data_IF_884390108914
#
_entry.id   IF_884390108914
#
_cell.length_a   1.000
_cell.length_b   1.000
_cell.length_c   1.000
_cell.angle_alpha   90.00
_cell.angle_beta   90.00
_cell.angle_gamma   90.00
#
_symmetry.space_group_name_H-M   'P 1'
#
loop_
_entity.id
_entity.type
_entity.pdbx_description
1 polymer ?
#
# COMPACT_ATOMS: atom_id res chain seq x y z
N UNK A 1 -4.02 3.20 -3.97
CA UNK A 1 -2.97 2.78 -5.22
C UNK A 1 -2.43 2.22 -4.92
N UNK A 2 -1.71 1.04 -5.38
CA UNK A 2 -0.79 0.44 -5.55
C UNK A 2 0.31 -0.24 -6.16
N UNK A 3 1.71 0.62 -6.11
CA UNK A 3 2.53 0.11 -7.17
C UNK A 3 3.64 -1.06 -6.92
N UNK A 4 3.94 -1.99 -7.35
CA UNK A 4 4.53 -2.98 -7.55
C UNK A 4 5.70 -2.90 -7.85
N UNK A 5 6.88 -2.38 -6.98
CA UNK A 5 8.37 -1.63 -7.80
C UNK A 5 9.09 -3.22 -8.40
N UNK A 6 8.73 -4.56 -8.08
CA UNK A 6 9.35 -5.62 -9.17
C UNK A 6 8.97 -5.65 -10.22
N UNK A 7 7.54 -5.36 -10.96
CA UNK A 7 7.08 -5.32 -12.08
C UNK A 7 6.81 -4.33 -12.72
N UNK A 8 6.86 -3.22 -12.16
CA UNK A 8 6.43 -1.75 -12.28
C UNK A 8 4.71 -1.37 -12.59
N UNK A 9 4.03 -2.77 -12.21
CA UNK A 9 2.80 -2.63 -12.24
C UNK A 9 2.50 -1.09 -11.59
N UNK A 10 0.99 -0.70 -11.83
CA UNK A 10 0.45 0.01 -10.91
C UNK A 10 -1.30 -0.02 -10.74
N UNK A 11 -2.19 -0.03 -9.59
CA UNK A 11 -3.49 -0.25 -9.68
C UNK A 11 -3.92 0.49 -8.90
N UNK A 12 -5.09 0.34 -8.78
CA UNK A 12 -5.89 1.06 -7.94
C UNK A 12 -6.99 0.02 -6.83
N UNK A 13 -7.11 -0.06 -5.96
CA UNK A 13 -8.09 -1.04 -5.23
C UNK A 13 -9.10 -0.65 -3.79
N UNK A 14 -9.37 -1.20 -3.17
CA UNK A 14 -10.04 -0.88 -1.78
C UNK A 14 -9.75 -1.72 -0.83
N UNK A 15 -9.62 -1.87 0.06
CA UNK A 15 -9.16 -2.38 1.51
C UNK A 15 -10.07 -2.90 1.86
N UNK A 16 -10.11 -4.34 2.18
CA UNK A 16 -10.62 -5.62 3.12
C UNK A 16 -10.17 -5.78 4.17
N UNK A 17 -10.84 -5.74 5.46
CA UNK A 17 -10.85 -6.23 6.55
C UNK A 17 -9.84 -7.90 6.78
N UNK A 18 -8.83 -7.49 6.91
CA UNK A 18 -8.02 -8.93 7.71
C UNK A 18 -7.30 -9.19 8.87
N UNK A 19 -7.44 -10.23 9.04
CA UNK A 19 -6.55 -10.21 10.56
C UNK A 19 -5.63 -8.98 11.24
N UNK A 20 -6.46 -8.51 12.26
CA UNK A 20 -5.00 -7.41 12.78
C UNK A 20 -3.70 -7.98 13.64
N UNK A 21 -2.53 -7.23 13.19
CA UNK A 21 -1.22 -7.62 13.43
C UNK A 21 -0.98 -9.30 12.74
N UNK A 22 -1.56 -9.71 11.49
CA UNK A 22 -0.90 -10.99 10.55
C UNK A 22 0.49 -10.39 10.09
N UNK A 23 0.44 -8.73 9.65
CA UNK A 23 1.38 -8.63 8.60
C UNK A 23 0.73 -9.12 7.14
N UNK A 24 -0.23 -9.71 6.91
CA UNK A 24 -0.30 -10.24 5.46
C UNK A 24 -0.98 -9.13 4.71
N UNK A 25 -0.20 -9.28 3.51
CA UNK A 25 -1.02 -8.52 2.43
C UNK A 25 -1.43 -9.34 1.38
N UNK A 26 -2.96 -9.31 1.02
CA UNK A 26 -3.08 -10.21 0.20
C UNK A 26 -4.08 -9.79 -0.68
N UNK A 27 -3.72 -9.86 -2.18
CA UNK A 27 -4.75 -9.37 -3.20
C UNK A 27 -5.35 -10.40 -3.95
N UNK A 28 -6.82 -9.94 -4.02
CA UNK A 28 -7.86 -11.41 -4.56
C UNK A 28 -8.03 -10.55 -5.36
N UNK A 29 -8.59 -11.47 -6.53
CA UNK A 29 -9.53 -11.37 -7.75
C UNK A 29 -8.29 -11.06 -8.67
N UNK A 30 -8.79 -9.86 -9.77
CA UNK A 30 -7.97 -9.56 -10.69
C UNK A 30 -6.54 -9.01 -10.46
N UNK A 31 -6.67 -7.85 -9.28
CA UNK A 31 -5.40 -7.97 -8.68
C UNK A 31 -4.82 -8.67 -8.50
N UNK A 32 -4.43 -9.63 -8.09
CA UNK A 32 -3.52 -11.26 -7.50
C UNK A 32 -2.83 -11.34 -9.14
N UNK A 33 -3.26 -10.66 -9.96
CA UNK A 33 -2.25 -10.77 -11.65
C UNK A 33 -1.16 -10.09 -11.66
N UNK A 34 -1.52 -8.69 -11.08
CA UNK A 34 -0.31 -8.04 -10.74
C UNK A 34 1.06 -8.02 -9.93
N UNK A 35 0.59 -9.29 -8.85
CA UNK A 35 1.53 -9.39 -7.89
C UNK A 35 2.02 -10.85 -8.13
N UNK A 36 3.27 -11.45 -7.29
CA UNK A 36 3.67 -12.44 -7.29
C UNK A 36 4.33 -12.84 -5.47
N UNK A 37 4.19 -13.59 -5.24
CA UNK A 37 4.76 -13.89 -3.44
C UNK A 37 5.96 -13.11 -3.45
N UNK A 38 6.21 -12.80 -2.38
CA UNK A 38 7.62 -11.99 -2.25
C UNK A 38 7.85 -10.12 -3.19
N UNK A 39 6.72 -10.16 -3.69
CA UNK A 39 7.05 -8.94 -4.66
C UNK A 39 6.77 -7.87 -3.43
N UNK A 40 8.09 -6.95 -3.58
CA UNK A 40 7.46 -5.79 -2.71
C UNK A 40 6.90 -4.67 -3.20
N UNK A 41 5.50 -4.02 -2.23
CA UNK A 41 4.54 -3.21 -3.15
C UNK A 41 4.67 -1.87 -2.43
N UNK A 42 4.20 -0.63 -2.75
CA UNK A 42 4.16 0.51 -2.03
C UNK A 42 2.47 0.84 -2.18
N UNK A 43 1.76 1.10 -1.23
CA UNK A 43 0.07 1.37 -0.78
C UNK A 43 0.71 2.83 -0.56
N UNK A 44 -0.49 3.53 -1.36
CA UNK A 44 -0.84 4.99 -1.53
C UNK A 44 -2.09 5.41 -1.02
N UNK A 45 -2.46 6.20 0.26
CA UNK A 45 -3.44 6.65 -0.05
C UNK A 45 -3.81 8.12 -0.36
N UNK A 46 -4.79 8.44 -0.73
CA UNK A 46 -5.21 9.78 -0.98
C UNK A 46 -5.88 10.81 -0.79
N UNK A 47 -5.77 11.92 -0.35
CA UNK A 47 -7.13 12.46 -0.10
C UNK A 47 -7.03 14.48 -0.53
N UNK A 48 -8.18 14.26 -0.54
CA UNK A 48 -8.48 16.00 -0.76
C UNK A 48 -8.94 17.06 0.37
N UNK A 49 -7.88 17.72 -0.23
CA UNK A 49 -7.98 18.95 0.93
C UNK A 49 -8.01 20.62 0.29
N UNK A 50 -8.55 21.74 0.76
CA UNK A 50 -8.25 22.85 0.42
C UNK A 50 -6.78 23.13 0.22
N UNK A 51 -6.84 24.14 -1.01
CA UNK A 51 -5.13 24.26 -1.64
C UNK A 51 -4.62 25.08 0.01
N UNK A 52 -4.84 26.20 0.61
CA UNK A 52 -4.20 26.16 2.13
C UNK A 52 -3.75 25.23 2.48
N UNK A 53 -4.59 24.19 2.68
CA UNK A 53 -3.76 23.55 3.99
C UNK A 53 -3.21 21.95 3.21
N UNK A 54 -3.16 22.08 2.03
CA UNK A 54 -2.47 20.58 1.14
C UNK A 54 -1.07 21.87 0.72
N UNK A 55 -1.34 23.12 0.99
CA UNK A 55 0.57 23.70 0.78
C UNK A 55 1.64 22.89 2.71
N UNK A 56 0.63 23.32 3.63
CA UNK A 56 1.51 22.82 4.88
C UNK A 56 1.13 21.01 4.77
N UNK A 57 0.26 20.25 4.60
CA UNK A 57 0.20 18.74 4.87
C UNK A 57 1.86 18.39 4.14
N UNK A 58 2.33 17.43 4.94
CA UNK A 58 2.91 16.52 5.35
C UNK A 58 2.54 15.23 4.88
N UNK A 59 2.94 14.60 4.16
CA UNK A 59 2.27 12.86 3.80
C UNK A 59 3.12 12.37 5.27
N UNK A 60 2.57 11.23 5.89
CA UNK A 60 2.82 10.17 6.29
C UNK A 60 3.60 9.07 5.74
N UNK A 61 4.77 9.03 6.08
CA UNK A 61 5.71 7.64 5.15
C UNK A 61 5.97 6.59 6.35
N UNK A 62 5.52 4.98 5.99
CA UNK A 62 5.75 4.07 6.66
C UNK A 62 7.20 3.42 5.78
N UNK A 63 7.60 2.77 6.88
CA UNK A 63 8.37 1.71 6.24
C UNK A 63 8.16 0.21 6.82
N UNK A 64 7.34 -0.88 6.45
CA UNK A 64 7.50 -1.75 7.40
C UNK A 64 9.11 -2.66 7.60
N UNK A 65 8.80 -3.68 8.32
CA UNK A 65 10.14 -4.70 8.17
C UNK A 65 9.36 -5.84 6.69
N UNK A 66 10.53 -5.55 6.35
CA UNK A 66 10.47 -6.56 5.12
C UNK A 66 10.15 -7.86 5.40
N UNK A 67 10.35 -8.29 6.53
CA UNK A 67 10.30 -9.91 6.43
C UNK A 67 8.46 -10.20 7.31
N UNK A 68 8.41 -9.57 8.10
CA UNK A 68 6.90 -9.74 8.63
C UNK A 68 5.76 -8.47 8.47
N UNK A 69 6.37 -7.34 7.34
CA UNK A 69 5.33 -6.05 7.70
C UNK A 69 5.25 -5.32 8.83
N UNK A 70 5.83 -5.56 10.16
CA UNK A 70 5.55 -5.30 11.72
C UNK A 70 6.04 -4.02 11.04
N UNK A 71 5.84 -2.75 12.14
CA UNK A 71 5.96 -1.47 12.53
C UNK A 71 6.81 -1.00 13.11
N UNK A 72 8.18 -1.55 14.07
CA UNK A 72 8.97 -1.82 15.16
C UNK A 72 10.12 -1.27 14.67
#
# INVERSE_FOLDING_TARGET
SIVNINNGERFETYAIVGNRNSGDIILNGPAARKVQKGDIIIIISYGILEFEEAKKFKPSLVFPNEKDNSLT
#
